data_IF_794363556059
#
_entry.id   IF_794363556059
#
_cell.length_a   1.000
_cell.length_b   1.000
_cell.length_c   1.000
_cell.angle_alpha   90.00
_cell.angle_beta   90.00
_cell.angle_gamma   90.00
#
_symmetry.space_group_name_H-M   'P 1'
#
loop_
_entity.id
_entity.type
_entity.pdbx_description
1 polymer ?
#
# COMPACT_ATOMS: atom_id res chain seq x y z
N UNK A 1 13.38 8.53 -6.33
CA UNK A 1 11.86 8.03 -5.57
C UNK A 1 10.76 9.30 -5.96
N UNK A 2 9.57 9.26 -6.97
CA UNK A 2 9.00 10.04 -7.50
C UNK A 2 7.65 9.45 -7.38
N UNK A 3 6.87 7.94 -7.97
CA UNK A 3 6.22 7.02 -8.47
C UNK A 3 6.16 6.34 -7.40
N UNK A 4 5.30 6.11 -6.46
CA UNK A 4 6.01 4.91 -5.18
C UNK A 4 4.26 3.97 -5.15
N UNK A 5 4.53 2.99 -5.00
CA UNK A 5 3.51 1.70 -4.73
C UNK A 5 4.05 1.19 -3.31
N UNK A 6 2.68 1.16 -1.92
CA UNK A 6 2.83 0.48 -0.95
C UNK A 6 2.01 -0.94 -1.20
N UNK A 7 2.39 -1.61 -1.10
CA UNK A 7 1.63 -3.05 -1.28
C UNK A 7 1.46 -4.10 -0.33
N UNK A 8 1.03 -4.99 0.07
CA UNK A 8 1.09 -6.16 1.03
C UNK A 8 -0.48 -6.66 1.47
N UNK A 9 0.01 -7.55 2.71
CA UNK A 9 -1.51 -8.15 3.00
C UNK A 9 -1.97 -6.88 4.33
N UNK A 10 -3.30 -6.77 4.32
CA UNK A 10 -4.25 -5.81 5.12
C UNK A 10 -3.76 -6.41 5.85
N UNK A 11 -3.90 -5.06 7.00
CA UNK A 11 -3.01 -4.94 8.91
C UNK A 11 -1.48 -5.11 8.58
N UNK A 12 -0.74 -5.11 7.52
CA UNK A 12 0.74 -5.19 7.59
C UNK A 12 0.97 -3.59 7.99
N UNK A 13 0.55 -2.72 8.19
CA UNK A 13 0.81 -1.52 8.61
C UNK A 13 1.29 -0.39 7.45
N UNK A 14 0.61 -1.32 6.04
CA UNK A 14 1.05 -0.13 4.93
C UNK A 14 0.67 1.20 5.00
N UNK A 15 -0.49 1.58 5.04
CA UNK A 15 -1.22 2.93 5.20
C UNK A 15 -0.36 4.02 6.19
N UNK A 16 -0.44 3.68 7.91
CA UNK A 16 0.48 3.93 8.72
C UNK A 16 2.14 4.45 7.89
N UNK A 17 2.66 3.36 7.18
CA UNK A 17 3.78 3.94 6.59
C UNK A 17 3.74 4.44 5.54
N UNK A 18 2.80 4.45 4.25
CA UNK A 18 2.44 5.74 3.46
C UNK A 18 2.50 7.05 3.83
N UNK A 19 1.44 7.39 5.33
CA UNK A 19 1.84 8.28 5.54
C UNK A 19 2.96 8.80 6.28
N UNK A 20 3.80 8.70 6.85
CA UNK A 20 4.75 9.16 7.66
C UNK A 20 5.81 9.55 6.02
N UNK A 21 5.88 8.15 5.18
CA UNK A 21 6.08 8.35 3.79
C UNK A 21 6.27 9.75 2.91
N UNK A 22 4.86 10.22 3.17
CA UNK A 22 3.81 11.90 2.62
C UNK A 22 4.47 12.66 3.41
N UNK A 23 4.77 12.25 4.69
CA UNK A 23 4.83 13.31 5.91
C UNK A 23 6.54 13.89 5.66
N UNK A 24 7.63 12.64 5.26
CA UNK A 24 8.69 13.14 5.31
C UNK A 24 9.07 13.13 3.70
N UNK A 25 8.34 13.44 2.92
CA UNK A 25 8.59 13.55 1.57
C UNK A 25 7.48 14.38 0.70
N UNK A 26 6.43 14.68 1.37
CA UNK A 26 5.95 16.12 0.70
C UNK A 26 5.11 15.27 -0.54
N UNK A 27 5.50 14.06 -0.96
CA UNK A 27 4.58 13.33 -2.04
C UNK A 27 3.16 13.28 -1.98
N UNK A 28 2.17 13.41 -2.81
CA UNK A 28 0.43 13.56 -2.79
C UNK A 28 0.85 12.04 -2.77
N UNK A 29 -0.01 11.58 -1.32
CA UNK A 29 -0.49 9.98 -0.90
C UNK A 29 -2.18 9.92 -1.84
N UNK A 30 -2.27 8.67 -2.26
CA UNK A 30 -3.35 8.47 -2.71
C UNK A 30 -3.91 6.61 -2.25
N UNK A 31 -4.70 6.75 -1.32
CA UNK A 31 -5.81 5.53 -1.01
C UNK A 31 -6.41 4.93 -1.89
N UNK A 32 -6.25 3.63 -2.21
CA UNK A 32 -7.24 2.92 -3.35
C UNK A 32 -8.52 2.67 -2.52
N UNK A 33 -8.23 2.34 -1.51
CA UNK A 33 -9.62 2.14 -0.62
C UNK A 33 -10.50 3.11 -0.78
N UNK A 34 -9.92 4.63 -0.45
CA UNK A 34 -10.74 6.13 -0.72
C UNK A 34 -11.35 5.53 -2.28
N UNK A 35 -10.46 5.62 -3.15
CA UNK A 35 -11.27 5.57 -4.23
C UNK A 35 -12.27 4.34 -5.00
N UNK A 36 -12.04 3.67 -4.32
CA UNK A 36 -13.24 2.45 -4.41
C UNK A 36 -14.55 2.59 -3.76
N UNK A 37 -14.38 2.55 -2.39
CA UNK A 37 -15.20 2.61 -1.24
C UNK A 37 -16.20 4.07 -1.31
N UNK A 38 -17.34 3.94 -1.23
CA UNK A 38 -18.06 5.28 -0.95
C UNK A 38 -18.65 4.94 0.41
N UNK A 39 -19.10 6.26 1.41
CA UNK A 39 -19.45 6.28 2.81
C UNK A 39 -20.58 5.25 2.72
N UNK A 40 -21.58 4.89 1.70
CA UNK A 40 -22.19 4.24 2.17
C UNK A 40 -22.34 2.59 2.06
N UNK A 41 -20.75 2.26 2.02
CA UNK A 41 -20.46 1.03 1.53
C UNK A 41 -20.83 0.54 0.54
N UNK A 42 -20.91 1.57 -0.33
CA UNK A 42 -21.12 0.94 -1.83
C UNK A 42 -19.75 0.89 -2.67
N UNK A 43 -19.79 0.21 -3.92
CA UNK A 43 -18.51 0.89 -4.25
C UNK A 43 -18.82 1.88 -5.61
N UNK A 44 -17.72 2.51 -6.11
CA UNK A 44 -17.89 2.47 -7.91
C UNK A 44 -17.75 1.56 -8.95
N UNK A 45 -18.08 1.94 -9.62
CA UNK A 45 -17.61 0.99 -11.00
C UNK A 45 -16.26 1.10 -11.02
N UNK A 46 -15.91 -0.24 -11.97
CA UNK A 46 -14.56 -0.49 -12.33
C UNK A 46 -13.82 0.44 -13.88
N UNK A 47 -14.82 1.00 -14.18
CA UNK A 47 -14.40 2.13 -15.37
C UNK A 47 -14.28 3.83 -14.11
N UNK A 48 -15.06 4.09 -13.21
CA UNK A 48 -14.88 4.62 -12.56
C UNK A 48 -13.39 5.11 -11.70
N UNK A 49 -13.01 3.79 -11.19
CA UNK A 49 -12.05 3.73 -10.41
C UNK A 49 -11.11 3.62 -11.70
N UNK A 50 -11.19 2.99 -12.61
CA UNK A 50 -9.77 3.19 -13.84
C UNK A 50 -9.34 4.42 -14.34
N UNK A 51 -10.50 4.97 -14.27
CA UNK A 51 -10.72 6.56 -14.88
C UNK A 51 -9.65 7.28 -13.93
N UNK A 52 -9.75 7.34 -12.41
CA UNK A 52 -9.75 7.69 -11.45
C UNK A 52 -7.99 7.59 -11.02
N UNK A 53 -8.08 6.15 -11.35
CA UNK A 53 -6.46 5.51 -11.18
C UNK A 53 -5.44 5.87 -11.95
N UNK A 54 -6.09 6.29 -13.30
CA UNK A 54 -5.02 6.50 -14.68
C UNK A 54 -4.84 8.17 -15.04
N UNK A 55 -5.48 9.21 -13.84
CA UNK A 55 -5.53 10.42 -13.88
C UNK A 55 -4.70 10.48 -12.71
N UNK A 56 -4.10 9.38 -11.54
CA UNK A 56 -3.30 9.53 -10.61
C UNK A 56 -1.68 9.07 -11.36
N UNK A 57 -1.88 8.36 -12.07
CA UNK A 57 -0.53 7.54 -12.86
C UNK A 57 -0.09 8.40 -14.02
N UNK A 58 -1.17 9.33 -14.31
CA UNK A 58 -0.78 10.29 -15.25
C UNK A 58 0.50 12.07 -14.46
N UNK A 59 0.48 11.73 -13.42
CA UNK A 59 0.88 12.78 -12.80
C UNK A 59 2.44 12.40 -12.35
N UNK A 60 3.09 13.49 -12.15
CA UNK A 60 4.26 13.80 -11.84
C UNK A 60 5.11 12.99 -11.16
N UNK A 61 4.77 13.11 -9.58
CA UNK A 61 4.92 12.11 -8.17
C UNK A 61 3.26 11.67 -7.86
N UNK A 62 3.11 10.51 -7.23
CA UNK A 62 2.49 10.21 -6.60
C UNK A 62 3.16 9.20 -4.98
N UNK A 63 2.32 8.84 -3.99
CA UNK A 63 2.44 7.64 -3.44
C UNK A 63 1.33 6.57 -3.93
N UNK A 64 1.19 5.78 -3.89
CA UNK A 64 -0.41 4.76 -4.21
C UNK A 64 -0.45 3.55 -3.00
N UNK A 65 -1.34 3.55 -2.27
CA UNK A 65 -1.62 2.38 -0.87
C UNK A 65 -2.36 2.06 -1.68
N UNK A 66 -2.92 0.60 -1.27
CA UNK A 66 -3.81 -0.35 -1.35
C UNK A 66 -3.23 -1.84 -2.53
N UNK A 67 -3.81 -2.79 -2.77
CA UNK A 67 -3.31 -3.88 -3.44
C UNK A 67 -3.89 -3.95 -4.87
N UNK A 68 -5.42 -4.14 -4.40
CA UNK A 68 -6.13 -4.47 -6.09
C UNK A 68 -5.24 -5.15 -7.46
N UNK A 69 -5.34 -6.45 -7.08
CA UNK A 69 -4.39 -7.34 -8.14
C UNK A 69 -4.56 -6.85 -9.57
N UNK A 70 -5.77 -6.21 -9.96
CA UNK A 70 -6.28 -6.32 -11.05
C UNK A 70 -5.37 -5.12 -11.89
N UNK A 71 -5.00 -4.44 -11.17
CA UNK A 71 -4.30 -2.93 -11.61
C UNK A 71 -3.06 -3.05 -11.12
N UNK A 72 -2.74 -4.16 -10.04
CA UNK A 72 -1.05 -4.43 -10.08
C UNK A 72 0.10 -4.16 -11.17
N UNK A 73 0.14 -4.83 -12.41
CA UNK A 73 0.89 -4.72 -13.43
C UNK A 73 1.07 -3.27 -13.64
N UNK A 74 -0.01 -2.40 -14.08
CA UNK A 74 -0.48 -1.08 -14.77
C UNK A 74 0.35 -0.41 -13.42
N UNK A 75 -0.18 -0.20 -12.15
CA UNK A 75 1.03 0.49 -11.14
C UNK A 75 2.26 0.23 -10.84
N UNK A 76 3.05 -1.39 -10.80
CA UNK A 76 4.12 -1.50 -11.38
C UNK A 76 4.68 -1.07 -12.41
N UNK A 77 4.32 -1.06 -13.77
CA UNK A 77 5.11 -0.67 -15.06
C UNK A 77 5.05 1.32 -14.98
N UNK A 78 3.91 2.19 -14.19
CA UNK A 78 4.36 3.12 -13.85
C UNK A 78 5.22 3.68 -12.67
N UNK A 79 5.58 2.94 -11.46
CA UNK A 79 6.36 2.99 -10.56
C UNK A 79 7.32 3.19 -10.85
N UNK A 80 8.66 4.21 -9.81
CA UNK A 80 9.96 4.31 -9.89
C UNK A 80 10.36 3.13 -8.53
N UNK A 81 9.40 3.29 -7.45
CA UNK A 81 9.84 2.80 -5.98
C UNK A 81 8.54 1.54 -5.81
N UNK A 82 8.91 0.79 -5.11
CA UNK A 82 8.14 -0.44 -4.58
C UNK A 82 8.48 -0.58 -3.24
N UNK A 83 7.44 -0.56 -2.20
CA UNK A 83 7.30 -0.83 -0.69
C UNK A 83 6.41 -2.33 -0.67
N UNK A 84 7.21 -3.04 -0.74
CA UNK A 84 6.46 -4.80 -0.29
C UNK A 84 6.28 -5.25 0.88
N UNK A 85 5.52 -4.95 1.60
CA UNK A 85 4.81 -5.86 3.21
C UNK A 85 4.63 -7.30 3.28
N UNK A 86 5.75 -7.85 2.91
CA UNK A 86 5.27 -9.72 3.27
C UNK A 86 5.45 -10.07 4.60
N UNK A 87 4.88 -9.37 5.52
CA UNK A 87 4.76 -9.85 6.99
C UNK A 87 3.64 -11.11 6.91
N UNK A 88 4.22 -11.74 8.12
CA UNK A 88 3.49 -13.17 8.48
C UNK A 88 1.67 -13.08 8.71
N UNK A 89 0.93 -14.03 8.82
CA UNK A 89 -0.32 -13.37 8.58
C UNK A 89 -0.69 -13.12 9.83
N UNK A 90 -0.51 -13.98 11.21
CA UNK A 90 -0.37 -13.49 12.51
C UNK A 90 -0.55 -11.93 12.50
N UNK A 91 0.41 -11.12 12.09
CA UNK A 91 0.88 -10.33 12.44
C UNK A 91 0.03 -8.83 11.95
N UNK A 92 -0.32 -9.39 10.51
CA UNK A 92 -1.68 -9.10 9.66
C UNK A 92 -2.52 -8.97 10.50
N UNK A 93 -3.32 -10.17 10.72
CA UNK A 93 -4.52 -10.05 11.25
C UNK A 93 -4.97 -9.43 12.78
N UNK A 94 -4.02 -9.74 13.94
CA UNK A 94 -3.44 -8.76 14.52
C UNK A 94 -3.40 -6.89 14.52
N UNK A 95 -3.36 -6.89 13.56
CA UNK A 95 -3.09 -5.58 13.13
C UNK A 95 -4.20 -4.83 12.49
N UNK A 96 -5.00 -5.55 11.97
CA UNK A 96 -6.87 -5.56 12.03
C UNK A 96 -7.41 -5.21 12.79
N UNK A 97 -7.20 -6.37 13.83
CA UNK A 97 -7.90 -6.11 15.60
C UNK A 97 -7.26 -4.80 16.23
N UNK A 98 -6.17 -4.46 15.83
CA UNK A 98 -5.45 -3.54 16.59
C UNK A 98 -6.34 -2.04 16.19
N UNK A 99 -6.82 -1.85 14.58
CA UNK A 99 -7.43 -0.58 14.14
C UNK A 99 -9.09 -0.71 14.39
N UNK A 100 -9.82 -1.88 14.65
CA UNK A 100 -11.04 -1.74 15.22
C UNK A 100 -11.68 -0.59 15.80
N UNK A 101 -12.71 -0.19 15.68
CA UNK A 101 -13.30 0.82 16.11
C UNK A 101 -12.75 2.24 16.01
N UNK A 102 -11.26 2.48 15.28
CA UNK A 102 -11.02 3.19 14.69
C UNK A 102 -11.29 4.87 14.13
N UNK A 103 -11.02 5.59 13.34
CA UNK A 103 -11.07 6.46 12.60
C UNK A 103 -10.17 6.51 11.70
N UNK A 104 -10.10 6.04 10.66
CA UNK A 104 -9.05 6.16 9.44
C UNK A 104 -8.87 6.88 8.38
N UNK A 105 -7.71 7.62 7.78
CA UNK A 105 -7.95 8.15 6.36
C UNK A 105 -7.96 7.32 5.52
N UNK A 106 -8.10 6.23 5.62
CA UNK A 106 -7.38 5.23 4.22
C UNK A 106 -9.17 4.48 4.23
N UNK A 107 -9.98 4.47 4.93
CA UNK A 107 -11.24 3.92 5.13
C UNK A 107 -12.37 4.94 5.26
N UNK A 108 -13.30 5.42 4.44
CA UNK A 108 -14.45 6.13 4.69
C UNK A 108 -15.81 6.00 5.50
N UNK A 109 -14.96 4.96 6.22
CA UNK A 109 -16.40 4.32 7.50
C UNK A 109 -15.38 3.56 8.64
N UNK A 110 -15.87 3.93 9.40
CA UNK A 110 -15.19 2.91 10.65
C UNK A 110 -15.74 1.64 10.67
N UNK A 111 -14.63 0.24 10.72
CA UNK A 111 -14.91 -0.54 10.87
C UNK A 111 -15.13 -1.19 12.25
N UNK A 112 -16.68 -1.53 13.11
CA UNK A 112 -17.10 -1.25 14.33
C UNK A 112 -16.22 -3.61 14.69
N UNK A 113 -16.87 -3.78 14.00
CA UNK A 113 -17.09 -5.47 13.30
C UNK A 113 -15.96 -6.38 12.90
N UNK A 114 -15.62 -7.28 12.89
CA UNK A 114 -14.85 -8.37 11.86
C UNK A 114 -15.55 -8.95 11.35
N UNK A 115 -15.56 -8.66 9.66
CA UNK A 115 -15.63 -9.27 8.51
C UNK A 115 -15.09 -10.65 8.20
N UNK A 116 -16.15 -11.56 8.81
CA UNK A 116 -14.84 -12.91 8.71
C UNK A 116 -14.36 -13.55 7.28
N UNK A 117 -15.56 -12.45 6.43
CA UNK A 117 -14.96 -13.59 4.95
C UNK A 117 -13.55 -11.85 4.54
N UNK A 118 -13.06 -10.81 5.20
CA UNK A 118 -11.96 -10.18 5.27
C UNK A 118 -11.22 -10.95 5.88
N UNK A 119 -11.28 -11.77 7.60
CA UNK A 119 -10.46 -12.33 7.94
C UNK A 119 -10.02 -13.19 7.53
N UNK A 120 -11.01 -14.30 6.44
CA UNK A 120 -10.55 -15.69 5.90
C UNK A 120 -9.61 -14.75 4.60
N UNK A 121 -10.15 -13.69 4.25
CA UNK A 121 -9.24 -13.63 2.66
C UNK A 121 -7.39 -13.20 3.37
N UNK A 122 -7.53 -12.44 4.36
CA UNK A 122 -6.30 -12.64 4.90
C UNK A 122 -5.38 -13.33 5.25
N UNK A 123 -6.04 -14.61 5.95
CA UNK A 123 -5.16 -16.22 6.55
C UNK A 123 -4.96 -16.74 5.16
N UNK A 124 -5.82 -16.73 3.89
CA UNK A 124 -6.00 -17.54 3.00
C UNK A 124 -4.45 -16.25 1.74
N UNK A 125 -4.38 -15.21 2.03
CA UNK A 125 -3.65 -13.81 1.48
C UNK A 125 -2.31 -15.27 1.03
N UNK A 126 -1.28 -15.60 1.71
CA UNK A 126 -0.11 -16.55 1.28
C UNK A 126 -0.35 -17.24 0.57
N UNK A 127 -1.43 -18.33 0.08
CA UNK A 127 -1.67 -19.40 -0.73
C UNK A 127 -1.94 -18.60 -1.67
N UNK A 128 -2.89 -17.70 -2.29
CA UNK A 128 -4.18 -17.07 -3.27
C UNK A 128 -3.37 -15.93 -3.66
N UNK A 129 -3.24 -14.54 -2.56
CA UNK A 129 -2.58 -13.52 -3.36
C UNK A 129 -1.41 -13.66 -3.66
N UNK A 130 -0.43 -13.73 -2.55
CA UNK A 130 0.99 -13.53 -2.63
C UNK A 130 1.90 -14.16 -3.39
N UNK A 131 1.61 -14.88 -4.06
CA UNK A 131 2.11 -15.94 -5.05
C UNK A 131 2.32 -15.26 -6.41
N UNK A 132 0.98 -14.68 -6.82
CA UNK A 132 0.32 -13.71 -7.90
C UNK A 132 1.07 -12.24 -7.53
N UNK A 133 1.29 -11.51 -6.58
CA UNK A 133 2.38 -10.60 -5.96
C UNK A 133 3.42 -10.55 -6.42
N UNK A 134 4.07 -11.92 -5.97
CA UNK A 134 5.51 -12.12 -6.42
C UNK A 134 5.98 -12.03 -7.66
N UNK A 135 5.13 -13.11 -8.46
CA UNK A 135 5.18 -12.96 -9.64
C UNK A 135 5.24 -11.57 -10.31
N UNK A 136 4.15 -10.49 -10.17
CA UNK A 136 4.47 -9.57 -10.34
C UNK A 136 5.54 -8.82 -10.50
N UNK A 137 6.00 -8.81 -8.97
CA UNK A 137 7.09 -8.50 -8.62
C UNK A 137 8.46 -8.65 -9.26
N UNK A 138 8.31 -10.39 -9.52
CA UNK A 138 9.10 -10.78 -10.44
C UNK A 138 9.61 -10.16 -11.57
N UNK A 139 8.65 -9.84 -12.42
CA UNK A 139 8.73 -9.58 -14.11
C UNK A 139 8.79 -7.95 -13.80
N UNK A 140 8.94 -7.61 -13.26
CA UNK A 140 9.34 -6.12 -13.15
C UNK A 140 10.46 -5.67 -12.76
N UNK A 141 11.62 -6.62 -11.91
CA UNK A 141 12.68 -6.57 -10.88
C UNK A 141 13.65 -6.25 -12.24
N UNK A 142 13.25 -6.75 -13.36
CA UNK A 142 14.35 -6.87 -14.52
C UNK A 142 14.58 -4.99 -15.28
N UNK A 143 13.08 -4.42 -15.08
CA UNK A 143 13.48 -3.06 -15.40
C UNK A 143 14.43 -1.94 -14.86
N UNK A 144 15.73 -1.61 -15.65
CA UNK A 144 16.26 -0.56 -15.17
C UNK A 144 16.08 0.16 -14.21
N UNK A 145 16.58 0.79 -13.20
CA UNK A 145 16.52 1.65 -12.40
C UNK A 145 15.48 1.74 -11.24
N UNK A 146 14.16 0.67 -11.28
CA UNK A 146 13.02 0.56 -10.54
C UNK A 146 13.41 -0.01 -8.66
N UNK A 147 13.28 0.65 -7.91
CA UNK A 147 13.54 0.09 -6.59
C UNK A 147 12.20 -0.94 -5.94
N UNK A 148 13.07 -1.85 -5.25
CA UNK A 148 12.06 -3.08 -4.50
C UNK A 148 11.99 -2.70 -2.92
N UNK A 149 11.74 -2.52 -2.16
CA UNK A 149 12.06 -2.28 -0.59
C UNK A 149 10.97 -3.41 0.10
N UNK A 150 11.64 -4.98 0.20
CA UNK A 150 10.95 -5.87 1.02
C UNK A 150 11.02 -5.63 2.14
N UNK A 151 9.75 -5.47 3.21
CA UNK A 151 9.86 -5.26 4.49
C UNK A 151 8.90 -6.78 5.28
N UNK A 152 10.15 -7.73 5.84
CA UNK A 152 9.52 -8.95 6.36
C UNK A 152 8.79 -8.46 8.03
N UNK A 153 9.46 -7.58 8.89
CA UNK A 153 8.88 -6.93 9.89
C UNK A 153 8.19 -5.47 9.75
N UNK A 154 7.83 -4.86 10.71
CA UNK A 154 6.98 -3.77 10.71
C UNK A 154 8.23 -2.52 11.43
N UNK A 155 9.38 -3.47 12.02
CA UNK A 155 10.78 -2.79 12.33
C UNK A 155 11.29 -1.84 10.67
N UNK A 156 11.60 -3.39 9.98
CA UNK A 156 12.19 -2.77 8.36
C UNK A 156 11.58 -1.77 7.96
N UNK A 157 10.02 -1.48 8.14
CA UNK A 157 9.62 -0.08 7.81
C UNK A 157 9.67 1.22 8.27
N UNK A 158 10.21 0.99 9.96
CA UNK A 158 10.50 1.92 10.71
C UNK A 158 11.75 2.33 10.67
N UNK A 159 12.51 1.16 10.15
CA UNK A 159 14.03 1.11 10.12
C UNK A 159 14.18 2.22 8.82
N UNK A 160 13.80 1.60 7.82
CA UNK A 160 13.55 2.63 6.34
C UNK A 160 13.32 3.82 6.49
N UNK A 161 12.02 4.20 6.74
CA UNK A 161 12.27 5.97 7.53
C UNK A 161 12.67 6.34 8.11
N UNK A 162 13.02 6.17 9.37
CA UNK A 162 14.54 6.79 10.42
C UNK A 162 15.58 6.95 8.90
N UNK A 163 16.30 6.31 8.49
CA UNK A 163 17.26 6.34 7.88
C UNK A 163 17.11 7.22 6.56
N UNK A 164 15.79 7.46 5.76
CA UNK A 164 15.19 8.55 5.38
C UNK A 164 16.07 9.74 5.82
N UNK A 165 15.17 10.21 7.09
CA UNK A 165 15.14 11.59 7.76
C UNK A 165 16.20 11.79 7.89
N UNK A 166 17.41 10.54 8.38
CA UNK A 166 19.06 11.16 8.86
C UNK A 166 19.58 11.48 7.53
N UNK A 167 18.95 11.00 6.53
CA UNK A 167 19.86 11.42 5.24
C UNK A 167 19.47 12.71 4.33
N UNK A 168 17.84 13.11 4.63
CA UNK A 168 17.77 14.50 4.95
C UNK A 168 18.11 15.61 5.18
N UNK A 169 18.09 15.37 6.77
CA UNK A 169 19.22 16.03 7.90
C UNK A 169 20.73 16.83 7.37
N UNK A 170 21.33 15.38 6.92
CA UNK A 170 22.74 15.52 6.31
C UNK A 170 22.42 16.44 4.50
N UNK A 171 21.53 16.12 4.20
CA UNK A 171 21.72 17.07 3.09
C UNK A 171 21.00 18.59 3.04
N UNK A 172 21.11 18.93 4.03
CA UNK A 172 20.36 20.45 4.42
C UNK A 172 21.40 20.94 5.66
N UNK A 173 22.87 20.41 5.90
CA UNK A 173 23.79 20.78 6.58
C UNK A 173 24.80 20.52 5.57
#
# INVERSE_FOLDING_TARGET
MKKVIVIGCCGAGKSTFARKLRDLTGLPLHYLDMIWHKPDRTNVSREEFDAALLNILSQDSWIIDGNYQRTLDLRLAACDTVFFFDLPVEECLAGVEARRGTVREDMPWVELEADEEFLQFIREFPQHTLPKMKDSLNRCAGDSGKKIHVFRTRKDAENYLNNLVTVQQLAND
#
